data_IF_133740342210
#
_entry.id   IF_133740342210
#
_cell.length_a   1.000
_cell.length_b   1.000
_cell.length_c   1.000
_cell.angle_alpha   90.00
_cell.angle_beta   90.00
_cell.angle_gamma   90.00
#
_symmetry.space_group_name_H-M   'P 1'
#
loop_
_entity.id
_entity.type
_entity.pdbx_description
1 polymer ?
#
# COMPACT_ATOMS: atom_id res chain seq x y z
N UNK A 1 -8.97 11.80 -4.40
CA UNK A 1 -7.88 10.28 -4.19
C UNK A 1 -8.64 8.90 -3.56
N UNK A 2 -9.70 9.96 -2.29
CA UNK A 2 -10.67 8.96 -1.48
C UNK A 2 -11.78 7.80 -2.54
N UNK A 3 -12.34 8.78 -3.50
CA UNK A 3 -12.89 7.99 -4.53
C UNK A 3 -11.90 7.21 -5.38
N UNK A 4 -11.61 7.30 -5.73
CA UNK A 4 -10.47 6.65 -6.90
C UNK A 4 -10.22 4.92 -5.14
N UNK A 5 -9.67 5.75 -4.19
CA UNK A 5 -9.51 4.46 -3.94
C UNK A 5 -10.34 3.55 -3.46
N UNK A 6 -11.40 4.37 -3.17
CA UNK A 6 -12.71 2.96 -2.67
C UNK A 6 -13.32 2.41 -3.95
N UNK A 7 -13.19 2.98 -5.57
CA UNK A 7 -13.99 1.96 -5.52
C UNK A 7 -12.24 1.00 -6.58
N UNK A 8 -11.50 1.48 -6.73
CA UNK A 8 -10.09 0.73 -6.53
C UNK A 8 -10.25 -1.04 -5.66
N UNK A 9 -10.55 -0.51 -4.21
CA UNK A 9 -10.94 -1.20 -3.41
C UNK A 9 -12.03 -1.93 -3.48
N UNK A 10 -13.05 -1.63 -4.16
CA UNK A 10 -14.27 -2.19 -3.88
C UNK A 10 -14.26 -3.36 -5.69
N UNK A 11 -13.83 -2.56 -6.52
CA UNK A 11 -13.81 -3.33 -8.00
C UNK A 11 -12.91 -3.95 -8.60
N UNK A 12 -11.42 -3.65 -7.54
CA UNK A 12 -10.55 -3.97 -8.11
C UNK A 12 -10.00 -5.35 -8.34
N UNK A 13 -10.64 -6.16 -7.84
CA UNK A 13 -11.01 -8.15 -8.58
C UNK A 13 -11.49 -7.95 -9.75
N UNK A 14 -12.59 -6.94 -10.31
CA UNK A 14 -13.10 -7.19 -11.14
C UNK A 14 -11.97 -6.10 -12.25
N UNK A 15 -12.06 -5.53 -12.39
CA UNK A 15 -10.65 -4.46 -13.02
C UNK A 15 -9.29 -5.19 -13.46
N UNK A 16 -9.07 -6.18 -12.18
CA UNK A 16 -7.68 -6.34 -12.74
C UNK A 16 -8.37 -7.62 -13.23
N UNK A 17 -9.29 -8.40 -12.98
CA UNK A 17 -9.85 -9.43 -14.41
C UNK A 17 -9.79 -8.78 -15.83
N UNK A 18 -10.54 -8.51 -15.46
CA UNK A 18 -10.65 -7.08 -17.33
C UNK A 18 -9.23 -6.86 -17.92
N UNK A 19 -8.20 -6.90 -16.80
CA UNK A 19 -6.91 -6.03 -17.45
C UNK A 19 -6.02 -7.49 -17.97
N UNK A 20 -6.54 -8.33 -17.02
CA UNK A 20 -5.66 -9.79 -17.15
C UNK A 20 -6.05 -10.42 -18.46
N UNK A 21 -7.37 -10.42 -18.66
CA UNK A 21 -8.43 -11.11 -19.73
C UNK A 21 -8.28 -10.45 -21.35
N UNK A 22 -7.65 -9.01 -21.49
CA UNK A 22 -7.26 -8.36 -22.13
C UNK A 22 -5.79 -8.39 -22.62
N UNK A 23 -5.16 -9.72 -21.91
CA UNK A 23 -3.65 -9.89 -22.54
C UNK A 23 -3.57 -10.43 -23.30
N UNK A 24 -2.90 -10.90 -24.29
CA UNK A 24 -2.84 -12.05 -25.05
C UNK A 24 -1.54 -13.23 -24.73
N UNK A 25 -1.78 -13.88 -23.50
CA UNK A 25 -0.95 -14.42 -22.41
C UNK A 25 -2.06 -16.12 -22.02
N UNK A 26 -1.41 -16.88 -22.23
CA UNK A 26 -1.49 -18.34 -21.73
C UNK A 26 -2.35 -18.14 -20.26
N UNK A 27 -2.93 -18.88 -20.19
CA UNK A 27 -3.85 -19.14 -18.73
C UNK A 27 -2.43 -19.40 -17.12
N UNK A 28 -1.53 -20.03 -17.57
CA UNK A 28 -0.69 -20.35 -16.53
C UNK A 28 0.01 -19.02 -16.97
N UNK A 29 0.36 -18.30 -17.35
CA UNK A 29 1.32 -16.83 -17.46
C UNK A 29 0.49 -16.09 -16.61
N UNK A 30 -0.89 -15.88 -16.51
CA UNK A 30 -1.66 -14.92 -16.24
C UNK A 30 -1.88 -15.40 -14.76
N UNK A 31 -2.17 -16.35 -13.99
CA UNK A 31 -2.09 -16.74 -12.88
C UNK A 31 -0.68 -16.42 -12.01
N UNK A 32 0.50 -17.09 -12.78
CA UNK A 32 1.69 -16.58 -12.07
C UNK A 32 1.78 -14.83 -12.07
N UNK A 33 1.61 -14.35 -13.21
CA UNK A 33 1.79 -12.86 -12.86
C UNK A 33 1.00 -12.62 -12.04
N UNK A 34 -0.32 -12.70 -11.57
CA UNK A 34 -1.37 -12.26 -10.92
C UNK A 34 -0.75 -12.49 -9.39
N UNK A 35 -0.65 -13.95 -8.75
CA UNK A 35 -0.36 -14.64 -7.88
C UNK A 35 1.59 -13.90 -6.91
N UNK A 36 2.27 -13.16 -8.48
CA UNK A 36 3.93 -12.57 -8.05
C UNK A 36 3.13 -11.35 -7.80
N UNK A 37 1.84 -10.42 -8.59
CA UNK A 37 1.21 -8.98 -8.28
C UNK A 37 1.04 -8.96 -6.98
N UNK A 38 0.32 -10.13 -6.45
CA UNK A 38 -0.50 -10.10 -4.68
C UNK A 38 0.77 -10.07 -4.20
N UNK A 39 1.75 -10.92 -4.21
CA UNK A 39 3.00 -10.77 -3.51
C UNK A 39 3.47 -9.53 -3.09
N UNK A 40 4.23 -9.26 -4.08
CA UNK A 40 4.84 -7.98 -4.29
C UNK A 40 3.59 -6.19 -3.44
N UNK A 41 2.24 -6.43 -4.11
CA UNK A 41 1.78 -5.59 -3.13
C UNK A 41 1.77 -5.51 -2.10
N UNK A 42 1.56 -6.85 -1.71
CA UNK A 42 1.57 -7.40 0.04
C UNK A 42 2.72 -6.75 0.57
N UNK A 43 4.26 -6.88 0.09
CA UNK A 43 5.10 -6.65 0.59
C UNK A 43 5.62 -5.15 0.46
N UNK A 44 4.84 -4.52 -0.76
CA UNK A 44 4.95 -2.84 -0.52
C UNK A 44 4.34 -2.42 0.46
N UNK A 45 2.66 -2.79 0.75
CA UNK A 45 1.99 -2.47 1.70
C UNK A 45 2.49 -2.53 3.40
N UNK A 46 3.31 -4.24 3.37
CA UNK A 46 3.65 -3.90 4.95
C UNK A 46 4.80 -3.05 4.79
N UNK A 47 5.56 -2.76 3.95
CA UNK A 47 6.85 -2.39 4.16
C UNK A 47 6.54 -0.99 4.49
N UNK A 48 5.73 -0.32 3.74
CA UNK A 48 4.83 1.02 4.16
C UNK A 48 4.32 1.11 5.32
N UNK A 49 4.19 0.40 5.76
CA UNK A 49 3.70 0.05 7.10
C UNK A 49 4.83 0.30 8.10
N UNK A 50 4.92 -0.41 8.20
CA UNK A 50 7.04 -0.96 9.09
C UNK A 50 7.38 0.65 8.67
N UNK A 51 7.41 0.93 7.75
CA UNK A 51 8.25 2.50 7.53
C UNK A 51 7.57 3.57 8.02
N UNK A 52 6.57 3.75 8.19
CA UNK A 52 5.45 4.64 8.85
C UNK A 52 5.49 4.72 9.92
N UNK A 53 5.72 3.31 10.57
CA UNK A 53 5.28 3.45 12.19
C UNK A 53 6.74 3.99 12.69
N UNK A 54 7.77 3.11 12.30
CA UNK A 54 9.40 3.60 12.67
C UNK A 54 9.41 5.24 12.27
N UNK A 55 9.34 5.87 11.46
CA UNK A 55 9.01 6.94 11.06
C UNK A 55 8.55 7.91 12.25
N UNK A 56 7.29 7.39 11.99
CA UNK A 56 6.28 7.85 12.95
C UNK A 56 6.63 7.69 14.66
N UNK A 57 7.06 6.48 15.51
CA UNK A 57 8.10 6.68 16.53
C UNK A 57 9.09 7.64 16.67
N UNK A 58 9.73 7.46 15.67
CA UNK A 58 11.12 8.48 16.25
C UNK A 58 11.50 10.23 15.24
N UNK A 59 9.99 10.36 14.91
CA UNK A 59 9.73 11.72 14.55
C UNK A 59 9.12 12.28 16.05
N UNK A 60 7.99 11.24 16.34
CA UNK A 60 7.46 11.33 18.14
C UNK A 60 8.52 11.95 18.88
N UNK A 61 9.68 11.18 18.98
CA UNK A 61 10.31 11.13 20.05
C UNK A 61 11.35 12.46 19.74
N UNK A 62 11.42 12.94 18.52
CA UNK A 62 12.55 14.16 18.17
C UNK A 62 11.76 14.77 18.64
N UNK A 63 10.44 15.04 18.26
CA UNK A 63 9.56 16.31 18.48
C UNK A 63 9.51 16.60 19.68
N UNK A 64 9.48 15.06 20.66
CA UNK A 64 9.18 15.82 22.16
C UNK A 64 10.47 16.05 22.91
N UNK A 65 11.86 15.58 22.54
CA UNK A 65 12.95 16.31 22.99
C UNK A 65 13.56 17.31 22.53
N UNK A 66 12.52 17.91 21.26
CA UNK A 66 12.39 19.30 20.96
C UNK A 66 11.75 20.23 21.51
N UNK A 67 10.93 19.69 22.39
CA UNK A 67 10.00 20.81 23.49
C UNK A 67 8.80 21.18 22.41
N UNK A 68 8.56 20.91 21.00
CA UNK A 68 7.39 21.59 20.37
C UNK A 68 6.29 20.98 20.87
N UNK A 69 5.68 22.00 21.41
CA UNK A 69 3.65 21.70 21.50
C UNK A 69 3.61 21.27 20.66
N UNK A 70 2.97 19.38 20.23
CA UNK A 70 2.41 18.90 19.10
C UNK A 70 3.02 17.92 18.43
N UNK A 71 4.13 17.61 19.48
CA UNK A 71 4.75 16.36 18.92
C UNK A 71 4.26 15.31 18.44
N UNK A 72 2.95 14.59 19.52
CA UNK A 72 2.10 13.68 18.72
C UNK A 72 1.41 13.85 17.53
N UNK A 73 0.88 14.78 17.15
CA UNK A 73 0.34 15.58 15.85
C UNK A 73 1.66 15.07 14.69
N UNK A 74 2.69 15.25 14.48
CA UNK A 74 3.41 15.06 13.79
C UNK A 74 4.33 13.80 13.45
N UNK A 75 4.08 13.19 14.77
CA UNK A 75 4.79 11.82 15.01
C UNK A 75 3.97 10.84 14.60
N UNK A 76 2.60 10.93 13.66
CA UNK A 76 1.94 10.19 13.58
C UNK A 76 1.53 9.62 11.81
#
# INVERSE_FOLDING_TARGET
>A
MLYLLFFLLKDGPYLLRQILDSLPLSDFVKQHLFAKFVGVSRATVKGTAVVAVVQGTLGGIAFAIVGIDGSVLWGA
#
